data_IF_773497469221
#
_entry.id   IF_773497469221
#
_cell.length_a   1.000
_cell.length_b   1.000
_cell.length_c   1.000
_cell.angle_alpha   90.00
_cell.angle_beta   90.00
_cell.angle_gamma   90.00
#
_symmetry.space_group_name_H-M   'P 1'
#
loop_
_entity.id
_entity.type
_entity.pdbx_description
1 polymer ?
#
# COMPACT_ATOMS: atom_id res chain seq x y z
N UNK A 1 21.28 5.74 10.86
CA UNK A 1 21.14 7.12 10.83
C UNK A 1 21.37 7.72 12.67
N UNK A 2 22.66 7.94 12.60
CA UNK A 2 23.59 8.37 14.42
C UNK A 2 23.35 9.89 13.81
N UNK A 3 23.06 10.74 13.07
CA UNK A 3 22.90 12.36 13.41
C UNK A 3 21.25 12.76 12.18
N UNK A 4 20.55 13.52 12.45
CA UNK A 4 19.41 14.19 11.31
C UNK A 4 20.06 15.27 11.50
N UNK A 5 19.95 16.08 10.74
CA UNK A 5 20.34 17.42 10.10
C UNK A 5 19.42 18.73 10.99
N UNK A 6 19.89 19.66 11.71
CA UNK A 6 19.26 20.24 12.16
C UNK A 6 18.42 20.69 11.54
N UNK A 7 16.63 21.06 11.96
CA UNK A 7 15.80 21.34 11.10
C UNK A 7 14.68 22.07 12.54
N UNK A 8 13.84 22.67 11.98
CA UNK A 8 12.85 23.05 12.67
C UNK A 8 11.81 22.06 12.68
N UNK A 9 11.54 21.10 11.77
CA UNK A 9 10.53 20.48 11.33
C UNK A 9 11.00 19.66 10.65
N UNK A 10 10.57 18.11 11.18
CA UNK A 10 10.71 17.01 10.90
C UNK A 10 9.52 16.30 10.27
N UNK A 11 9.25 15.91 9.31
CA UNK A 11 8.23 15.16 8.72
C UNK A 11 8.70 13.42 8.17
N UNK A 12 8.09 12.98 8.64
CA UNK A 12 8.32 11.36 8.30
C UNK A 12 7.45 10.57 7.50
N UNK A 13 7.50 10.64 6.27
CA UNK A 13 6.77 9.22 5.41
C UNK A 13 7.26 8.29 5.65
N UNK A 14 6.96 7.46 6.70
CA UNK A 14 7.43 6.08 6.62
C UNK A 14 6.47 5.70 7.53
N UNK A 15 6.41 4.14 8.35
CA UNK A 15 5.71 3.42 8.86
C UNK A 15 5.79 3.60 10.64
N UNK A 16 5.03 3.45 11.25
CA UNK A 16 4.85 4.15 12.89
C UNK A 16 6.33 2.84 13.02
N UNK A 17 6.67 1.87 12.82
CA UNK A 17 7.53 0.91 13.54
C UNK A 17 9.37 1.68 12.78
N UNK A 18 9.31 2.30 11.56
CA UNK A 18 10.15 2.95 10.88
C UNK A 18 10.82 4.41 12.08
N UNK A 19 9.27 5.24 12.06
CA UNK A 19 9.34 6.40 12.77
C UNK A 19 10.23 5.80 13.87
N UNK A 20 9.40 4.81 15.04
CA UNK A 20 10.06 4.59 16.17
C UNK A 20 11.50 3.83 16.26
N UNK A 21 11.93 3.56 15.25
CA UNK A 21 13.23 3.40 15.06
C UNK A 21 14.41 4.19 14.79
N UNK A 22 13.76 5.42 14.20
CA UNK A 22 14.51 6.32 13.88
C UNK A 22 14.44 7.65 14.79
N UNK A 23 13.69 7.64 15.89
CA UNK A 23 13.14 8.66 16.71
C UNK A 23 13.62 7.97 18.11
N UNK A 24 14.04 6.83 18.35
CA UNK A 24 13.76 5.51 19.64
C UNK A 24 14.33 6.86 21.01
N UNK A 25 15.38 7.34 20.84
CA UNK A 25 15.63 7.64 22.15
C UNK A 25 15.29 9.29 22.42
N UNK A 26 14.68 9.95 21.56
CA UNK A 26 14.36 11.30 21.52
C UNK A 26 12.58 11.44 21.67
N UNK A 27 12.12 10.29 21.57
CA UNK A 27 10.42 10.02 21.66
C UNK A 27 9.86 10.01 22.97
N UNK A 28 9.16 10.84 23.85
CA UNK A 28 8.33 9.98 25.04
C UNK A 28 8.05 8.74 24.81
N UNK A 29 8.05 7.55 26.19
CA UNK A 29 8.02 6.61 26.34
C UNK A 29 6.19 5.79 25.95
N UNK A 30 5.72 6.94 25.54
CA UNK A 30 4.39 6.42 25.42
C UNK A 30 4.11 6.73 23.97
N UNK A 31 4.23 7.66 22.69
CA UNK A 31 4.62 7.83 21.70
C UNK A 31 5.59 6.60 21.60
N UNK A 32 6.66 5.90 21.61
CA UNK A 32 6.67 4.82 21.23
C UNK A 32 6.38 3.67 21.44
N UNK A 33 5.45 3.72 22.77
CA UNK A 33 4.67 2.12 22.79
C UNK A 33 3.61 2.14 22.07
N UNK A 34 2.62 3.50 21.17
CA UNK A 34 1.83 3.64 20.70
C UNK A 34 2.32 3.31 18.78
N UNK A 35 3.47 3.54 18.92
CA UNK A 35 3.78 3.57 17.18
C UNK A 35 4.58 1.90 17.64
N UNK A 36 5.18 1.42 18.48
CA UNK A 36 5.09 -0.02 18.50
C UNK A 36 4.16 -1.57 18.69
N UNK A 37 2.66 -0.45 19.07
CA UNK A 37 1.77 -1.81 19.59
C UNK A 37 0.64 -1.37 17.95
N UNK A 38 1.06 -0.50 17.25
CA UNK A 38 0.45 -0.18 15.85
C UNK A 38 0.09 -1.39 14.91
N UNK A 39 -1.09 -1.69 15.08
CA UNK A 39 -1.78 -2.72 14.31
C UNK A 39 -1.12 -2.94 12.73
N UNK A 40 -0.87 -3.39 11.63
CA UNK A 40 -0.57 -3.05 10.34
C UNK A 40 -1.83 -4.19 10.14
N UNK A 41 -2.46 -3.82 8.24
CA UNK A 41 -3.21 -4.66 8.24
C UNK A 41 -3.08 -5.64 7.52
N UNK A 42 -4.31 -6.54 6.43
CA UNK A 42 -3.79 -7.49 5.50
C UNK A 42 -3.03 -7.07 4.53
N UNK A 43 -2.01 -8.14 4.08
CA UNK A 43 -0.85 -7.79 3.07
C UNK A 43 -1.28 -8.01 1.59
N UNK A 44 -0.34 -7.76 0.80
CA UNK A 44 -0.28 -7.98 -0.84
C UNK A 44 0.73 -9.23 -1.43
N UNK A 45 0.42 -10.02 -1.99
CA UNK A 45 1.36 -10.52 -2.74
C UNK A 45 1.41 -10.36 -3.89
N UNK A 46 2.78 -10.11 -4.66
CA UNK A 46 2.77 -9.42 -5.88
C UNK A 46 2.99 -10.56 -6.82
N UNK A 47 2.25 -10.28 -8.12
CA UNK A 47 2.54 -11.31 -9.06
C UNK A 47 3.21 -10.84 -10.31
N UNK A 48 4.44 -10.76 -10.62
CA UNK A 48 4.55 -10.08 -12.12
C UNK A 48 4.54 -11.03 -13.06
N UNK A 49 3.94 -11.24 -14.20
CA UNK A 49 3.66 -11.75 -15.28
C UNK A 49 4.62 -11.22 -16.75
N UNK A 50 5.37 -11.84 -17.71
CA UNK A 50 5.32 -11.53 -19.20
C UNK A 50 4.50 -12.34 -19.83
N UNK A 51 3.81 -11.82 -20.49
CA UNK A 51 3.17 -12.41 -21.64
C UNK A 51 3.43 -12.32 -22.84
N UNK A 52 2.92 -13.43 -24.03
CA UNK A 52 3.41 -13.30 -25.60
C UNK A 52 2.57 -12.63 -26.05
N UNK A 53 1.52 -11.98 -25.24
CA UNK A 53 0.10 -10.95 -26.01
C UNK A 53 -0.37 -10.70 -25.18
N UNK A 54 -1.47 -9.59 -25.68
CA UNK A 54 -2.59 -9.00 -24.61
C UNK A 54 -3.74 -9.84 -23.99
N UNK A 55 -4.05 -9.48 -22.17
CA UNK A 55 -5.42 -10.53 -22.25
C UNK A 55 -6.36 -10.60 -22.48
N UNK A 56 -6.77 -11.47 -22.82
CA UNK A 56 -8.11 -12.25 -23.29
C UNK A 56 -9.26 -12.15 -23.10
N UNK A 57 -9.56 -10.62 -22.43
CA UNK A 57 -10.63 -10.67 -21.55
C UNK A 57 -11.85 -10.78 -22.15
N UNK A 58 -12.82 -11.54 -21.94
CA UNK A 58 -14.36 -11.86 -22.30
C UNK A 58 -14.98 -10.32 -22.74
N UNK A 59 -15.19 -9.26 -21.88
CA UNK A 59 -15.09 -8.15 -22.17
C UNK A 59 -14.51 -7.52 -22.90
N UNK A 60 -14.46 -6.62 -23.81
CA UNK A 60 -13.19 -6.54 -24.51
C UNK A 60 -12.66 -4.81 -24.18
N UNK A 61 -13.98 -4.01 -23.56
CA UNK A 61 -13.29 -3.18 -23.11
C UNK A 61 -12.86 -2.86 -21.76
N UNK A 62 -12.56 -4.21 -21.17
CA UNK A 62 -11.08 -4.39 -20.32
C UNK A 62 -10.28 -3.78 -20.70
N UNK A 63 -9.81 -4.38 -22.08
CA UNK A 63 -8.50 -4.18 -22.20
C UNK A 63 -7.87 -2.70 -23.06
N UNK A 64 -8.80 -1.80 -22.33
CA UNK A 64 -8.64 -0.34 -22.82
C UNK A 64 -8.52 0.31 -21.43
N UNK A 65 -8.61 -0.66 -20.18
CA UNK A 65 -8.59 0.23 -18.78
C UNK A 65 -6.70 -0.36 -18.44
N UNK A 66 -5.65 0.34 -18.19
CA UNK A 66 -4.49 0.39 -17.91
C UNK A 66 -4.70 -0.51 -16.41
N UNK A 67 -5.70 -0.65 -15.74
CA UNK A 67 -5.82 -1.19 -13.84
C UNK A 67 -7.47 -1.31 -13.98
N UNK A 68 -6.98 -3.06 -14.24
CA UNK A 68 -8.50 -3.78 -13.09
C UNK A 68 -8.66 -4.42 -12.09
N UNK A 69 -9.75 -4.53 -11.74
CA UNK A 69 -9.73 -5.53 -10.57
C UNK A 69 -10.64 -6.25 -10.96
N UNK A 70 -10.43 -7.70 -10.39
CA UNK A 70 -11.01 -8.90 -10.64
C UNK A 70 -11.55 -9.57 -9.30
N UNK A 71 -12.82 -9.60 -9.17
CA UNK A 71 -13.20 -10.67 -7.30
C UNK A 71 -14.44 -10.87 -7.77
N UNK A 72 -15.32 -11.15 -8.96
CA UNK A 72 -16.31 -11.72 -8.93
C UNK A 72 -17.57 -10.72 -8.97
N UNK A 73 -18.36 -11.35 -7.80
CA UNK A 73 -19.73 -10.96 -7.33
C UNK A 73 -18.95 -9.50 -5.88
N UNK A 74 -19.90 -9.13 -5.69
CA UNK A 74 -19.62 -8.47 -4.44
C UNK A 74 -19.79 -9.34 -3.31
N UNK A 75 -20.27 -10.36 -3.62
CA UNK A 75 -20.60 -11.63 -2.15
C UNK A 75 -19.16 -12.59 -2.41
N UNK A 76 -18.94 -12.91 -3.40
CA UNK A 76 -17.32 -13.12 -3.21
C UNK A 76 -15.89 -12.52 -2.97
N UNK A 77 -16.26 -11.02 -3.50
CA UNK A 77 -15.17 -9.89 -3.11
C UNK A 77 -15.45 -9.91 -1.21
N UNK A 78 -16.70 -9.60 -0.88
CA UNK A 78 -16.49 -9.76 0.73
C UNK A 78 -16.17 -10.84 1.31
N UNK A 79 -16.64 -12.01 0.52
CA UNK A 79 -15.84 -13.54 1.28
C UNK A 79 -14.33 -13.67 1.48
N UNK A 80 -13.59 -13.05 0.02
CA UNK A 80 -12.48 -12.83 0.36
C UNK A 80 -11.54 -12.39 0.80
N UNK A 81 -12.50 -10.61 1.12
CA UNK A 81 -11.88 -9.68 2.04
C UNK A 81 -11.57 -10.55 3.62
N UNK A 82 -13.12 -10.85 3.99
CA UNK A 82 -13.05 -11.73 5.11
C UNK A 82 -12.43 -12.86 5.83
N UNK A 83 -12.04 -13.58 4.33
CA UNK A 83 -10.72 -14.73 4.63
C UNK A 83 -10.09 -14.29 5.21
N UNK A 84 -9.15 -13.53 4.87
CA UNK A 84 -8.08 -12.07 4.63
C UNK A 84 -7.66 -12.05 5.76
N UNK A 85 -8.73 -11.09 6.51
CA UNK A 85 -8.54 -11.03 7.75
C UNK A 85 -9.39 -11.42 9.19
N UNK A 86 -9.43 -12.94 8.43
CA UNK A 86 -9.51 -13.98 9.37
C UNK A 86 -8.24 -14.27 9.82
N UNK A 87 -7.06 -14.01 8.69
CA UNK A 87 -5.87 -15.05 8.55
C UNK A 87 -5.66 -16.35 7.51
N UNK A 88 -6.46 -16.24 6.88
CA UNK A 88 -6.91 -17.09 5.45
C UNK A 88 -6.56 -16.61 4.04
N UNK A 89 -5.68 -17.35 3.38
CA UNK A 89 -6.23 -16.97 2.28
C UNK A 89 -7.40 -17.72 1.42
N UNK A 90 -7.57 -16.64 0.23
CA UNK A 90 -8.84 -16.59 -0.25
C UNK A 90 -8.56 -17.71 -1.18
N UNK A 91 -9.94 -18.56 -1.12
CA UNK A 91 -10.14 -19.49 -2.47
C UNK A 91 -10.07 -18.64 -4.06
N UNK A 92 -11.05 -17.21 -3.60
CA UNK A 92 -11.51 -15.92 -5.16
C UNK A 92 -10.72 -15.60 -4.62
N UNK A 93 -9.17 -15.43 -4.85
CA UNK A 93 -8.67 -13.69 -3.96
C UNK A 93 -9.13 -12.56 -5.04
N UNK A 94 -9.73 -11.38 -4.59
CA UNK A 94 -9.44 -9.89 -5.61
C UNK A 94 -8.25 -9.65 -5.66
N UNK A 95 -7.78 -9.90 -7.00
CA UNK A 95 -6.74 -9.72 -7.69
C UNK A 95 -7.17 -8.17 -8.36
N UNK A 96 -5.93 -7.03 -8.23
CA UNK A 96 -5.86 -5.86 -8.64
C UNK A 96 -4.45 -6.48 -10.04
N UNK A 97 -4.85 -5.58 -11.56
CA UNK A 97 -4.17 -5.98 -12.45
C UNK A 97 -3.75 -4.93 -12.54
N UNK A 98 -2.54 -4.44 -13.14
CA UNK A 98 -2.34 -3.48 -14.41
C UNK A 98 -1.17 -4.05 -15.82
N UNK A 99 -1.93 -3.23 -16.90
CA UNK A 99 -1.54 -3.39 -18.04
C UNK A 99 -0.86 -2.42 -18.22
N UNK A 100 0.50 -1.77 -18.48
CA UNK A 100 0.93 -0.61 -18.52
C UNK A 100 1.38 -0.33 -20.00
N UNK A 101 1.28 -1.23 -20.53
CA UNK A 101 1.42 -1.52 -22.40
C UNK A 101 -0.08 -0.55 -22.82
N UNK A 102 -1.13 -0.29 -21.85
CA UNK A 102 -2.52 0.12 -22.44
C UNK A 102 -1.87 1.41 -22.47
N UNK A 103 -1.43 2.47 -21.48
CA UNK A 103 -0.96 3.88 -21.66
C UNK A 103 0.80 4.24 -22.58
N UNK A 104 1.52 2.95 -22.54
CA UNK A 104 2.31 3.27 -22.90
C UNK A 104 3.04 1.85 -23.80
N UNK A 105 2.76 1.94 -25.58
CA UNK A 105 3.03 0.60 -25.73
C UNK A 105 4.46 0.32 -25.99
N UNK A 106 5.50 1.64 -25.85
CA UNK A 106 6.67 1.25 -25.45
C UNK A 106 7.17 0.17 -24.92
N UNK A 107 6.91 0.09 -23.75
CA UNK A 107 6.72 -1.47 -22.52
C UNK A 107 6.73 -2.21 -23.14
N UNK A 108 6.35 -2.94 -24.13
CA UNK A 108 6.54 -3.90 -25.29
C UNK A 108 7.47 -4.15 -25.59
N UNK A 109 7.71 -5.30 -25.66
CA UNK A 109 9.37 -5.66 -25.93
C UNK A 109 9.51 -6.98 -26.87
N UNK A 110 9.69 -6.80 -28.00
CA UNK A 110 9.81 -8.11 -28.80
C UNK A 110 8.85 -8.83 -29.10
N UNK A 111 7.08 -8.63 -28.84
CA UNK A 111 6.37 -9.33 -28.85
C UNK A 111 5.88 -9.30 -26.90
N UNK A 112 6.91 -9.46 -26.10
CA UNK A 112 6.65 -9.34 -24.69
C UNK A 112 6.15 -8.00 -24.28
N UNK A 113 4.88 -8.59 -23.05
CA UNK A 113 3.87 -7.95 -22.19
C UNK A 113 4.53 -7.96 -20.78
N UNK A 114 4.44 -6.83 -20.42
CA UNK A 114 4.79 -7.34 -18.43
C UNK A 114 3.36 -6.62 -18.06
N UNK A 115 2.10 -7.26 -17.49
CA UNK A 115 1.60 -7.59 -16.40
C UNK A 115 1.86 -7.46 -15.12
N UNK A 116 1.67 -6.56 -14.26
CA UNK A 116 1.84 -6.88 -13.08
C UNK A 116 0.32 -6.76 -12.18
N UNK A 117 1.05 -7.79 -11.03
CA UNK A 117 -0.59 -7.75 -10.25
C UNK A 117 -0.04 -7.55 -8.55
N UNK A 118 -1.48 -8.13 -7.67
CA UNK A 118 -1.41 -8.19 -6.49
C UNK A 118 -2.44 -8.66 -6.20
N UNK A 119 -2.58 -9.44 -4.90
CA UNK A 119 -4.09 -9.93 -4.80
C UNK A 119 -3.55 -9.95 -2.93
N UNK A 120 -4.71 -9.84 -2.30
CA UNK A 120 -4.83 -9.56 -0.91
C UNK A 120 -4.97 -11.24 -0.13
N UNK A 121 -3.97 -11.01 0.83
CA UNK A 121 -2.95 -12.00 1.50
C UNK A 121 -3.11 -11.93 3.35
N UNK A 122 -3.01 -13.06 3.82
CA UNK A 122 -2.90 -12.70 4.97
C UNK A 122 -1.16 -11.83 5.53
N UNK A 123 -1.44 -11.21 6.48
CA UNK A 123 -0.19 -10.23 6.84
C UNK A 123 1.00 -11.48 7.28
N UNK A 124 2.29 -11.01 6.61
CA UNK A 124 2.84 -12.26 7.00
C UNK A 124 3.66 -12.89 6.13
N UNK A 125 2.19 -13.35 4.96
CA UNK A 125 2.22 -14.76 4.01
C UNK A 125 3.50 -15.01 3.65
N UNK A 126 4.07 -16.28 2.99
CA UNK A 126 5.28 -16.39 2.47
C UNK A 126 4.78 -17.14 1.60
N UNK A 127 3.58 -17.91 1.12
CA UNK A 127 2.72 -18.67 0.36
C UNK A 127 3.27 -17.63 -1.00
N UNK A 128 3.59 -18.58 -2.34
CA UNK A 128 3.40 -18.08 -3.44
C UNK A 128 2.00 -18.49 -3.67
N UNK A 129 1.68 -16.97 -4.58
CA UNK A 129 0.44 -17.03 -5.19
C UNK A 129 -0.42 -16.97 -6.32
N UNK A 130 0.88 -17.29 -7.32
CA UNK A 130 0.86 -17.55 -8.67
C UNK A 130 -0.37 -18.03 -9.41
N UNK A 131 -0.50 -19.48 -8.74
CA UNK A 131 -1.47 -19.91 -9.44
C UNK A 131 -2.93 -19.79 -8.92
N UNK A 132 -3.13 -18.78 -7.91
CA UNK A 132 -4.85 -18.65 -7.43
C UNK A 132 -4.78 -17.37 -8.41
N UNK A 133 -3.61 -16.22 -8.48
CA UNK A 133 -4.19 -15.14 -9.28
C UNK A 133 -4.04 -15.71 -10.51
N UNK A 134 -3.87 -16.31 -10.75
CA UNK A 134 -3.55 -16.97 -12.77
C UNK A 134 -4.93 -17.66 -12.40
N UNK A 135 -5.46 -18.71 -11.66
CA UNK A 135 -6.80 -18.87 -12.06
C UNK A 135 -7.73 -17.88 -11.87
N UNK A 136 -7.71 -16.96 -11.34
CA UNK A 136 -8.29 -16.24 -10.72
C UNK A 136 -8.83 -14.96 -12.30
N UNK A 137 -8.07 -14.51 -12.78
CA UNK A 137 -7.64 -14.15 -13.80
C UNK A 137 -8.59 -14.95 -14.97
N UNK A 138 -8.38 -16.47 -15.43
CA UNK A 138 -8.32 -17.32 -16.30
C UNK A 138 -9.79 -16.77 -16.17
N UNK A 139 -10.60 -17.07 -14.55
CA UNK A 139 -12.31 -16.90 -14.98
C UNK A 139 -12.67 -15.33 -15.65
N UNK A 140 -12.02 -14.69 -15.88
CA UNK A 140 -12.33 -13.44 -16.43
C UNK A 140 -12.04 -13.04 -17.97
N UNK A 141 -10.88 -13.95 -18.27
CA UNK A 141 -9.73 -13.82 -19.67
C UNK A 141 -9.46 -15.51 -19.63
N UNK A 142 -10.16 -16.24 -20.43
CA UNK A 142 -10.08 -17.54 -20.32
C UNK A 142 -8.93 -17.88 -21.57
N UNK A 143 -7.98 -18.27 -21.60
CA UNK A 143 -6.67 -18.54 -22.32
C UNK A 143 -5.52 -17.84 -21.67
N UNK A 144 -5.84 -16.96 -20.55
CA UNK A 144 -4.60 -16.48 -20.05
C UNK A 144 -3.24 -16.74 -19.73
N UNK A 145 -3.20 -18.26 -19.10
CA UNK A 145 -2.56 -19.03 -18.85
C UNK A 145 -1.61 -19.56 -20.14
N UNK A 146 -2.05 -19.51 -21.50
CA UNK A 146 -1.02 -20.02 -22.57
C UNK A 146 -0.84 -18.87 -22.79
N UNK A 147 -0.62 -17.33 -22.67
CA UNK A 147 -0.20 -16.32 -23.29
C UNK A 147 0.96 -16.34 -22.00
N UNK A 148 0.87 -17.10 -20.75
CA UNK A 148 2.21 -16.65 -19.72
C UNK A 148 3.50 -17.30 -20.25
N UNK A 149 4.68 -16.68 -20.41
CA UNK A 149 5.74 -16.99 -20.60
C UNK A 149 6.88 -16.89 -19.23
N UNK A 150 6.70 -16.21 -18.77
CA UNK A 150 7.36 -16.37 -17.36
C UNK A 150 6.27 -15.60 -16.04
N UNK A 151 7.04 -16.11 -14.64
CA UNK A 151 5.97 -15.02 -13.67
C UNK A 151 7.00 -15.41 -12.46
N UNK A 152 6.85 -14.30 -11.70
CA UNK A 152 7.41 -14.17 -10.59
C UNK A 152 6.77 -13.81 -9.59
N UNK A 153 6.74 -14.37 -8.47
CA UNK A 153 6.32 -14.07 -7.19
C UNK A 153 6.81 -13.08 -5.96
N UNK A 154 6.37 -11.92 -4.96
CA UNK A 154 6.95 -11.52 -4.06
C UNK A 154 5.81 -11.81 -2.76
N UNK A 155 5.77 -13.13 -1.75
CA UNK A 155 4.91 -13.24 -1.05
C UNK A 155 5.06 -11.74 -0.38
N UNK A 156 3.69 -11.67 0.43
CA UNK A 156 3.61 -10.57 1.50
C UNK A 156 4.99 -10.39 2.43
N UNK A 157 5.20 -11.66 2.86
CA UNK A 157 6.85 -11.78 3.90
C UNK A 157 8.43 -11.14 3.53
N UNK A 158 7.73 -11.26 2.22
CA UNK A 158 8.74 -10.76 1.08
C UNK A 158 9.52 -9.06 0.87
N UNK A 159 8.10 -8.58 0.85
CA UNK A 159 7.85 -6.74 0.43
C UNK A 159 8.66 -6.24 1.65
N UNK A 160 8.99 -6.70 2.33
CA UNK A 160 9.58 -5.46 3.66
C UNK A 160 11.07 -5.31 2.91
N UNK A 161 11.37 -6.41 2.33
CA UNK A 161 12.88 -6.33 1.41
C UNK A 161 13.17 -5.21 0.65
N UNK A 162 11.64 -5.44 -0.44
CA UNK A 162 11.36 -4.24 -1.45
C UNK A 162 11.19 -2.79 -0.49
N UNK A 163 10.53 -3.04 0.10
CA UNK A 163 10.44 -1.64 1.14
C UNK A 163 9.82 -2.03 2.59
N UNK A 164 10.95 -1.37 3.27
CA UNK A 164 10.98 -1.46 4.85
C UNK A 164 10.10 -1.04 5.26
N UNK A 165 8.94 0.02 4.43
CA UNK A 165 8.04 0.20 5.26
C UNK A 165 6.68 -0.58 4.85
N UNK A 166 6.74 -1.67 3.96
CA UNK A 166 5.73 -2.61 3.64
C UNK A 166 5.99 -4.00 5.04
N UNK A 167 5.67 -3.46 6.06
CA UNK A 167 5.55 -4.36 7.08
C UNK A 167 4.74 -5.43 7.10
N UNK A 168 5.49 -6.97 7.07
CA UNK A 168 4.68 -8.19 6.80
C UNK A 168 3.56 -7.83 5.60
N UNK A 169 4.02 -7.29 4.56
CA UNK A 169 3.52 -7.38 2.76
C UNK A 169 2.05 -6.10 3.22
N UNK A 170 2.16 -5.55 4.08
CA UNK A 170 0.94 -4.42 4.53
C UNK A 170 1.46 -2.79 3.41
N UNK A 171 0.74 -2.55 2.05
CA UNK A 171 0.98 -1.61 1.59
C UNK A 171 0.42 -0.65 1.75
N UNK A 172 -0.69 -0.66 2.40
CA UNK A 172 -1.46 0.70 3.38
C UNK A 172 -0.53 1.15 4.36
N UNK A 173 -0.03 0.55 4.88
CA UNK A 173 0.87 1.16 6.11
C UNK A 173 -0.35 0.88 7.15
N UNK A 174 -1.30 0.50 7.79
CA UNK A 174 -2.22 0.10 8.47
C UNK A 174 -3.47 -0.55 8.01
N UNK A 175 -4.04 -0.88 9.27
CA UNK A 175 -5.37 -1.88 8.74
C UNK A 175 -6.03 -0.68 8.69
N UNK A 176 -6.87 -1.12 8.03
CA UNK A 176 -8.06 0.05 7.44
C UNK A 176 -9.17 -0.18 8.09
N UNK A 177 -9.27 0.32 9.15
CA UNK A 177 -10.45 0.68 10.00
C UNK A 177 -11.19 1.99 10.34
N UNK A 178 -12.50 2.20 10.25
CA UNK A 178 -13.04 3.32 11.04
C UNK A 178 -12.10 4.14 12.16
N UNK A 179 -11.62 3.34 13.53
CA UNK A 179 -10.87 4.17 14.28
C UNK A 179 -9.64 4.61 14.07
N UNK A 180 -9.36 3.33 12.84
CA UNK A 180 -8.03 4.27 12.20
C UNK A 180 -7.27 5.35 11.43
N UNK A 181 -8.64 5.61 10.58
CA UNK A 181 -8.62 6.20 9.90
C UNK A 181 -9.45 7.68 10.27
N UNK A 182 -9.57 7.39 11.58
CA UNK A 182 -9.98 8.90 12.65
C UNK A 182 -9.17 9.39 13.62
N UNK A 183 -8.37 8.62 13.92
CA UNK A 183 -6.83 8.58 15.38
C UNK A 183 -5.91 8.48 14.63
N UNK A 184 -5.50 7.24 13.58
CA UNK A 184 -4.23 7.20 13.25
C UNK A 184 -3.29 6.38 14.61
N UNK A 185 -2.04 6.82 14.36
CA UNK A 185 -1.40 5.64 15.76
C UNK A 185 -1.90 5.66 16.97
N UNK A 186 -2.50 7.36 17.62
CA UNK A 186 -2.79 7.24 18.50
C UNK A 186 -3.92 8.32 18.31
N UNK A 187 -5.15 8.31 19.36
CA UNK A 187 -6.25 9.61 19.22
C UNK A 187 -5.43 10.78 20.03
N UNK A 188 -5.08 11.82 19.70
CA UNK A 188 -4.94 13.34 19.61
C UNK A 188 -5.58 14.39 18.92
N UNK A 189 -5.18 15.49 19.74
CA UNK A 189 -5.94 16.63 19.09
C UNK A 189 -4.66 16.81 17.78
N UNK A 190 -3.81 16.46 17.90
CA UNK A 190 -2.84 16.48 16.70
C UNK A 190 -2.44 15.15 16.48
N UNK A 191 -3.24 14.22 15.66
CA UNK A 191 -2.80 12.91 15.43
C UNK A 191 -1.25 12.63 14.91
N UNK A 192 -1.00 13.88 13.90
CA UNK A 192 0.11 13.72 13.19
C UNK A 192 1.67 14.07 13.85
N UNK A 193 1.26 14.53 15.00
CA UNK A 193 2.43 15.42 15.98
C UNK A 193 3.41 13.64 16.99
N UNK A 194 4.38 13.58 16.93
CA UNK A 194 5.08 12.26 18.00
C UNK A 194 5.31 12.26 19.29
N UNK A 195 4.73 13.54 20.26
CA UNK A 195 4.85 14.11 21.21
C UNK A 195 6.13 14.52 21.52
N UNK A 196 7.06 14.50 20.11
CA UNK A 196 8.29 15.92 20.09
C UNK A 196 8.07 17.06 19.53
N UNK A 197 7.89 18.30 19.81
CA UNK A 197 7.75 19.27 18.94
C UNK A 197 8.46 19.28 17.68
N UNK A 198 7.61 19.23 16.44
CA UNK A 198 8.74 19.82 15.37
C UNK A 198 8.55 18.24 14.84
N UNK A 199 8.49 17.52 14.99
CA UNK A 199 8.23 15.85 14.94
C UNK A 199 6.84 15.46 14.22
N UNK A 200 6.71 15.14 13.18
CA UNK A 200 5.35 14.54 12.31
C UNK A 200 5.39 13.35 12.01
N UNK A 201 4.57 12.69 11.78
CA UNK A 201 4.33 11.36 11.09
C UNK A 201 3.36 11.88 9.83
N UNK A 202 3.72 11.41 8.53
CA UNK A 202 2.92 12.13 7.71
C UNK A 202 2.62 11.28 6.77
N UNK A 203 2.89 9.77 6.98
CA UNK A 203 2.27 8.48 5.74
C UNK A 203 1.32 8.36 5.94
N UNK A 204 1.03 7.38 5.22
CA UNK A 204 -1.02 6.46 5.27
C UNK A 204 -1.19 6.35 6.57
N UNK A 205 -0.49 5.58 7.74
CA UNK A 205 -0.62 5.62 9.12
C UNK A 205 -1.21 6.57 10.32
N UNK A 206 -1.58 7.88 9.20
CA UNK A 206 -2.27 8.69 10.09
C UNK A 206 -3.52 9.36 9.45
N UNK A 207 -4.30 9.92 9.94
CA UNK A 207 -5.39 10.10 9.37
C UNK A 207 -5.08 11.30 7.85
N UNK A 208 -6.08 10.66 6.95
CA UNK A 208 -7.21 9.81 6.77
C UNK A 208 -7.38 8.59 6.09
N UNK A 209 -5.83 8.45 6.21
CA UNK A 209 -5.67 6.96 6.03
C UNK A 209 -4.72 6.89 4.48
N UNK A 210 -4.75 5.51 4.03
CA UNK A 210 -3.73 5.03 2.88
C UNK A 210 -5.13 5.49 2.01
N UNK A 211 -4.42 6.27 0.64
CA UNK A 211 -4.72 6.38 -0.90
C UNK A 211 -3.93 7.49 -1.19
N UNK A 212 -4.36 7.64 -2.91
CA UNK A 212 -3.72 8.38 -4.02
C UNK A 212 -4.19 9.65 -3.70
N UNK A 213 -3.83 10.26 -2.28
CA UNK A 213 -4.75 11.76 -2.35
C UNK A 213 -3.52 12.75 -1.46
N UNK A 214 -1.91 12.14 -0.66
CA UNK A 214 -1.29 12.94 -0.29
C UNK A 214 -1.33 13.75 0.80
N UNK A 215 -3.45 13.25 1.57
CA UNK A 215 -3.60 13.78 2.78
C UNK A 215 -2.96 13.95 3.95
N UNK A 216 -2.26 12.90 4.21
CA UNK A 216 -1.59 12.72 5.67
C UNK A 216 -0.40 13.80 5.15
N UNK A 217 0.20 14.08 4.31
CA UNK A 217 1.33 14.66 4.26
C UNK A 217 1.12 16.37 4.21
N UNK A 218 -0.02 16.85 3.77
CA UNK A 218 -0.60 17.88 3.53
C UNK A 218 -1.09 18.43 5.05
N UNK A 219 -1.74 17.49 5.73
CA UNK A 219 -2.47 17.97 7.09
C UNK A 219 -0.87 17.89 8.04
N UNK A 220 -0.43 17.04 7.85
CA UNK A 220 1.21 17.19 9.25
C UNK A 220 1.92 18.72 8.40
N UNK A 221 1.99 19.20 7.13
CA UNK A 221 2.78 20.30 6.70
C UNK A 221 1.76 21.27 7.55
N UNK A 222 0.83 21.62 6.88
CA UNK A 222 0.08 22.48 7.92
C UNK A 222 0.34 22.89 9.32
N UNK A 223 -0.09 21.61 10.23
CA UNK A 223 0.43 21.32 11.55
C UNK A 223 1.99 22.24 11.72
N UNK A 224 3.26 21.19 11.11
CA UNK A 224 3.99 22.10 10.71
C UNK A 224 4.64 23.47 11.05
N UNK A 225 3.56 23.98 9.69
CA UNK A 225 3.72 25.88 9.36
C UNK A 225 3.07 26.76 10.15
N UNK A 226 2.20 26.01 11.02
CA UNK A 226 1.00 26.39 12.09
C UNK A 226 2.32 26.62 13.02
N UNK A 227 2.44 25.49 13.70
CA UNK A 227 3.36 25.01 14.66
C UNK A 227 5.00 26.11 14.98
N UNK A 228 5.41 25.44 13.52
CA UNK A 228 7.10 25.81 13.80
C UNK A 228 7.08 27.13 13.21
N UNK A 229 6.52 27.90 12.29
CA UNK A 229 6.97 28.68 11.64
C UNK A 229 6.02 29.96 12.06
N UNK A 230 4.58 29.57 12.47
CA UNK A 230 3.72 30.73 12.61
C UNK A 230 3.00 31.40 11.93
N UNK A 231 3.12 29.82 10.68
CA UNK A 231 1.95 30.68 9.24
C UNK A 231 0.72 29.33 9.35
N UNK A 232 -0.42 30.49 9.30
CA UNK A 232 -1.71 30.17 9.73
C UNK A 232 -2.54 29.28 8.42
N UNK A 233 -1.90 30.31 7.64
CA UNK A 233 -2.21 29.89 5.98
C UNK A 233 -1.43 29.30 5.33
N UNK A 234 -1.51 28.83 5.16
CA UNK A 234 -0.96 27.46 3.80
C UNK A 234 -0.54 28.17 2.23
N UNK A 235 0.59 28.69 1.97
CA UNK A 235 1.10 29.11 0.70
C UNK A 235 -0.06 28.60 -0.43
N UNK A 236 -0.61 29.50 -1.27
CA UNK A 236 -1.45 28.98 -2.50
C UNK A 236 -0.46 28.01 -3.67
N UNK A 237 -0.48 27.15 -3.63
CA UNK A 237 0.43 25.85 -4.57
C UNK A 237 -0.25 25.74 -5.98
N UNK A 238 -0.56 27.13 -6.59
CA UNK A 238 -1.04 27.08 -7.91
C UNK A 238 -0.30 27.17 -8.90
N UNK A 239 -0.11 25.73 -9.76
CA UNK A 239 0.41 25.91 -11.38
C UNK A 239 0.82 26.85 -11.79
#
# INVERSE_FOLDING_TARGET
WRELPAARAYLLDTSPRAAAAIWRDRLPPRAVRSLRRFRYGDAAAKVDFVLSGPVPWQAPETGRAGTVHVGGTRAEMAAAESSVAAGRHAEQPMVLLSDPTTADPGRELGGLRPLWTYAHVPHGSDRDVTEDVTRQIERFAPGFRDLVVSSRCVPAAGMERHNANYIGGDIATGAVTLPRMLTGVRPAWNPYELGVPGVYLCSSSVPPGPGVHGMGGWFAARHALRQRFGISRPPVLAP
#
